data_IF_535861437907
#
_entry.id   IF_535861437907
#
_cell.length_a   1.000
_cell.length_b   1.000
_cell.length_c   1.000
_cell.angle_alpha   90.00
_cell.angle_beta   90.00
_cell.angle_gamma   90.00
#
_symmetry.space_group_name_H-M   'P 1'
#
loop_
_entity.id
_entity.type
_entity.pdbx_description
1 polymer ?
#
# COMPACT_ATOMS: atom_id res chain seq x y z
N UNK A 1 -21.40 6.66 9.30
CA UNK A 1 -19.82 6.11 7.88
C UNK A 1 -20.63 5.58 7.06
N UNK A 2 -20.60 6.00 5.53
CA UNK A 2 -21.01 5.29 4.41
C UNK A 2 -19.80 3.91 4.38
N UNK A 3 -20.05 3.03 4.61
CA UNK A 3 -19.20 1.79 3.88
C UNK A 3 -19.56 1.88 2.52
N UNK A 4 -18.04 1.95 1.69
CA UNK A 4 -18.45 1.54 0.32
C UNK A 4 -17.90 0.24 -0.21
N UNK A 5 -18.47 -0.22 -0.95
CA UNK A 5 -18.20 -1.80 -0.84
C UNK A 5 -16.61 -1.92 -1.31
N UNK A 6 -15.56 -1.27 -1.91
CA UNK A 6 -14.49 -1.56 -2.22
C UNK A 6 -13.54 -0.63 -0.69
N UNK A 7 -14.33 -0.28 0.46
CA UNK A 7 -13.31 -0.38 1.25
C UNK A 7 -12.43 -0.97 1.77
N UNK A 8 -11.31 -1.26 2.01
CA UNK A 8 -10.34 -1.96 2.64
C UNK A 8 -9.46 -1.35 3.94
N UNK A 9 -9.44 -1.89 5.24
CA UNK A 9 -8.86 -1.75 6.37
C UNK A 9 -7.58 -2.29 6.00
N UNK A 10 -6.37 -1.50 6.16
CA UNK A 10 -5.47 -2.17 6.36
C UNK A 10 -4.64 -2.04 7.90
N UNK A 11 -4.26 -3.09 8.17
CA UNK A 11 -3.79 -3.01 9.93
C UNK A 11 -1.90 -2.85 9.65
N UNK A 12 -1.38 -1.85 10.19
CA UNK A 12 0.20 -1.61 10.07
C UNK A 12 0.75 -1.42 11.29
N UNK A 13 1.80 -1.58 11.55
CA UNK A 13 2.59 -1.49 12.87
C UNK A 13 2.95 0.11 12.99
N UNK A 14 3.26 0.44 13.80
CA UNK A 14 2.90 2.01 14.76
C UNK A 14 4.15 2.70 13.41
N UNK A 15 5.66 1.66 13.59
CA UNK A 15 6.46 2.35 12.50
C UNK A 15 6.49 2.49 10.92
N UNK A 16 5.42 1.46 10.65
CA UNK A 16 5.29 2.10 9.06
C UNK A 16 4.31 3.16 8.77
N UNK A 17 3.40 2.90 9.47
CA UNK A 17 2.32 4.28 9.80
C UNK A 17 3.21 5.44 9.76
N UNK A 18 3.49 5.44 11.32
CA UNK A 18 4.53 6.80 11.47
C UNK A 18 5.68 7.45 10.18
N UNK A 19 6.08 6.63 9.51
CA UNK A 19 7.16 6.55 8.23
C UNK A 19 6.24 7.15 6.95
N UNK A 20 4.86 6.83 6.77
CA UNK A 20 4.12 6.67 5.90
C UNK A 20 3.59 8.29 6.18
N UNK A 21 3.19 8.64 7.25
CA UNK A 21 2.76 10.25 7.61
C UNK A 21 3.52 11.14 7.46
N UNK A 22 4.69 11.13 8.15
CA UNK A 22 5.99 11.72 7.76
C UNK A 22 6.06 11.76 6.62
N UNK A 23 6.31 11.42 5.44
CA UNK A 23 6.32 11.35 4.17
C UNK A 23 5.48 12.00 3.46
N UNK A 24 4.04 11.62 3.71
CA UNK A 24 3.13 12.70 3.13
C UNK A 24 3.18 14.06 3.55
N UNK A 25 2.97 14.13 5.32
CA UNK A 25 3.29 15.90 5.85
C UNK A 25 4.43 16.12 4.82
N UNK A 26 5.52 15.59 4.55
CA UNK A 26 6.69 16.58 3.95
C UNK A 26 5.83 16.88 2.56
N UNK A 27 5.35 15.57 1.65
CA UNK A 27 5.59 16.22 0.43
C UNK A 27 4.06 16.71 -0.03
N UNK A 28 3.13 17.01 1.04
CA UNK A 28 1.88 17.60 1.69
C UNK A 28 0.96 16.40 0.38
N UNK A 29 0.97 15.64 0.12
CA UNK A 29 0.12 14.16 -0.53
C UNK A 29 -0.51 13.76 0.60
N UNK A 30 -1.80 13.50 0.13
CA UNK A 30 -3.05 12.20 1.03
C UNK A 30 -2.56 11.21 0.87
N UNK A 31 -2.69 10.44 2.13
CA UNK A 31 -2.11 9.16 2.79
C UNK A 31 -2.66 8.35 2.10
N UNK A 32 -4.15 7.98 1.70
CA UNK A 32 -4.77 7.27 1.25
C UNK A 32 -4.40 7.47 -0.49
N UNK A 33 -4.06 8.71 -1.31
CA UNK A 33 -3.53 8.22 -2.52
C UNK A 33 -2.34 7.56 -2.68
N UNK A 34 -1.57 8.31 -1.94
CA UNK A 34 -0.40 7.20 -1.89
C UNK A 34 -0.61 5.50 -1.58
N UNK A 35 -1.43 5.24 -0.59
CA UNK A 35 -1.31 4.11 -0.35
C UNK A 35 -1.41 3.29 -1.75
N UNK A 36 -2.98 4.34 -2.17
CA UNK A 36 -3.52 2.94 -3.40
C UNK A 36 -2.26 3.60 -4.33
N UNK A 37 -1.73 4.21 -4.40
CA UNK A 37 -0.42 4.44 -5.50
C UNK A 37 0.75 3.30 -5.47
N UNK A 38 0.90 3.22 -4.12
CA UNK A 38 2.04 2.28 -3.52
C UNK A 38 1.76 0.98 -4.12
N UNK A 39 0.15 0.50 -3.59
CA UNK A 39 -0.58 -0.60 -3.73
C UNK A 39 -0.28 -0.99 -5.86
N UNK A 40 -0.58 -0.28 -6.62
CA UNK A 40 -0.84 -0.08 -8.01
C UNK A 40 0.61 -0.91 -8.31
N UNK A 41 1.26 0.23 -7.90
CA UNK A 41 2.77 0.21 -8.59
C UNK A 41 3.33 -1.21 -7.69
N UNK A 42 3.40 -1.71 -6.81
CA UNK A 42 3.75 -2.91 -6.70
C UNK A 42 3.14 -4.39 -7.25
N UNK A 43 1.62 -4.40 -7.12
CA UNK A 43 0.93 -4.89 -7.87
C UNK A 43 1.08 -4.94 -9.82
N UNK A 44 1.89 -4.05 -9.95
CA UNK A 44 2.11 -3.63 -11.81
C UNK A 44 3.79 -4.62 -11.79
N UNK A 45 4.39 -4.73 -10.41
CA UNK A 45 5.77 -4.66 -10.60
C UNK A 45 5.83 -6.17 -10.40
N UNK A 46 4.78 -6.84 -9.23
CA UNK A 46 5.01 -8.52 -9.69
C UNK A 46 3.68 -8.99 -10.37
N UNK A 47 3.63 -8.14 -11.36
CA UNK A 47 2.61 -8.50 -12.40
C UNK A 47 3.51 -9.01 -13.70
N UNK A 48 4.57 -7.71 -13.78
CA UNK A 48 5.60 -7.63 -14.58
C UNK A 48 6.41 -8.67 -14.38
N UNK A 49 7.00 -9.60 -13.29
CA UNK A 49 7.81 -10.37 -12.75
C UNK A 49 7.57 -11.84 -12.49
N UNK A 50 6.34 -12.39 -13.48
CA UNK A 50 5.09 -13.18 -13.14
C UNK A 50 5.56 -14.68 -13.37
N UNK A 51 7.25 -14.52 -13.69
CA UNK A 51 7.24 -16.17 -13.64
C UNK A 51 8.35 -16.56 -11.96
N UNK A 52 8.44 -15.40 -11.05
CA UNK A 52 9.05 -15.87 -9.98
C UNK A 52 8.17 -14.92 -9.03
N UNK A 53 7.08 -14.19 -9.35
CA UNK A 53 6.66 -13.16 -7.82
C UNK A 53 5.71 -13.67 -7.09
N UNK A 54 4.76 -14.94 -7.58
CA UNK A 54 3.75 -15.20 -6.77
C UNK A 54 4.09 -15.70 -5.10
N UNK A 55 5.81 -16.37 -5.44
CA UNK A 55 6.19 -16.89 -4.44
C UNK A 55 6.26 -16.31 -2.76
N UNK A 56 6.35 -14.81 -3.34
CA UNK A 56 7.36 -14.12 -1.98
C UNK A 56 6.01 -13.78 -1.43
N UNK A 57 4.73 -13.63 -1.72
CA UNK A 57 3.80 -13.11 -0.77
C UNK A 57 3.46 -14.05 0.49
N UNK A 58 3.72 -15.55 -0.34
CA UNK A 58 3.15 -16.71 0.88
C UNK A 58 3.96 -16.69 2.40
N UNK A 59 5.15 -15.85 2.65
CA UNK A 59 5.97 -15.98 3.49
C UNK A 59 5.97 -14.16 3.78
N UNK A 60 5.18 -13.34 3.50
CA UNK A 60 5.21 -12.39 4.42
C UNK A 60 4.01 -12.37 5.33
#
# INVERSE_FOLDING_TARGET
MKKFNYQTCLRMSDTLKNEMTKICDQNAINESDFMRHAIKESILNYSRDSENGLNQLRYA
#
